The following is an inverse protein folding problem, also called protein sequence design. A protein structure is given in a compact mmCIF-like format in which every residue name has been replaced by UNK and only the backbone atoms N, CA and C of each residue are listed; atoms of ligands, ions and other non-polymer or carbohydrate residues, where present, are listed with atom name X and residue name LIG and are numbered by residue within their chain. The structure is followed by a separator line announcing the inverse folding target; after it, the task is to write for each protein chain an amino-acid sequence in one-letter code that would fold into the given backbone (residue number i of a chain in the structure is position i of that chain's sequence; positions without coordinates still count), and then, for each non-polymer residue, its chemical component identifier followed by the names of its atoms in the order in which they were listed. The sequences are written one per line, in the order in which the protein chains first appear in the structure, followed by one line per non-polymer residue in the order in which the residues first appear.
data_IF_215254646741
#
_entry.id   IF_215254646741
#
_cell.length_a   1.000
_cell.length_b   1.000
_cell.length_c   1.000
_cell.angle_alpha   90.00
_cell.angle_beta   90.00
_cell.angle_gamma   90.00
#
_symmetry.space_group_name_H-M   'P 1'
#
loop_
_entity.id
_entity.type
_entity.pdbx_description
1 polymer ?
#
# COMPACT_ATOMS: atom_id res chain seq x y z
N UNK A 1 -13.77 -0.15 22.46
CA UNK A 1 -14.31 -1.41 22.11
C UNK A 1 -15.41 -1.86 22.81
N UNK A 2 -16.45 -2.20 22.43
CA UNK A 2 -17.62 -2.83 23.21
C UNK A 2 -17.69 -4.66 23.24
N UNK A 3 -17.07 -5.25 23.37
CA UNK A 3 -17.07 -6.41 23.36
C UNK A 3 -17.95 -7.17 22.46
N UNK A 4 -18.46 -6.69 21.50
CA UNK A 4 -19.21 -7.77 20.26
C UNK A 4 -18.54 -8.39 19.85
N UNK A 5 -17.43 -8.55 19.24
CA UNK A 5 -16.94 -9.21 18.29
C UNK A 5 -15.36 -9.68 19.30
N UNK A 6 -14.82 -10.77 18.96
CA UNK A 6 -13.74 -11.43 19.41
C UNK A 6 -12.22 -11.11 19.35
N UNK A 7 -12.27 -10.48 18.11
CA UNK A 7 -11.32 -10.17 17.19
C UNK A 7 -11.82 -9.16 16.28
N UNK A 8 -10.33 -8.24 15.61
CA UNK A 8 -10.90 -7.12 14.26
C UNK A 8 -9.16 -7.25 13.67
N UNK A 9 -9.59 -7.15 12.25
CA UNK A 9 -8.98 -6.81 11.41
C UNK A 9 -8.44 -5.19 11.91
N UNK A 10 -7.19 -4.70 11.94
CA UNK A 10 -7.24 -3.32 12.26
C UNK A 10 -5.72 -2.63 11.19
N UNK A 11 -7.01 -1.54 10.13
CA UNK A 11 -5.91 -0.67 9.43
C UNK A 11 -6.12 0.93 9.16
N UNK A 12 -5.57 1.14 7.95
CA UNK A 12 -4.91 2.51 8.07
C UNK A 12 -4.87 3.50 9.39
N UNK A 13 -4.96 4.30 10.38
CA UNK A 13 -4.40 4.76 11.23
C UNK A 13 -4.58 4.09 12.70
N UNK A 14 -5.81 2.85 12.66
CA UNK A 14 -5.92 2.47 13.93
C UNK A 14 -4.49 1.51 14.40
N UNK A 15 -3.98 1.17 13.41
CA UNK A 15 -2.64 0.72 13.63
C UNK A 15 -1.65 1.23 14.71
N UNK A 16 -2.01 2.26 14.94
CA UNK A 16 -1.29 3.12 16.24
C UNK A 16 -1.98 3.26 17.19
N UNK A 17 -3.29 3.36 17.31
CA UNK A 17 -4.05 4.08 18.70
C UNK A 17 -4.67 2.35 18.74
N UNK A 18 -4.55 1.34 18.78
CA UNK A 18 -5.24 0.01 18.79
C UNK A 18 -5.08 -0.24 20.31
N UNK A 19 -3.63 -0.04 20.68
CA UNK A 19 -3.26 -0.52 22.60
C UNK A 19 -3.81 0.51 23.54
N UNK A 20 -4.36 2.02 23.11
CA UNK A 20 -4.38 2.84 23.68
C UNK A 20 -6.10 2.20 24.39
N UNK A 21 -7.06 1.50 22.92
CA UNK A 21 -8.11 1.25 23.11
C UNK A 21 -8.27 -0.05 23.93
N UNK A 22 -7.13 -0.82 24.37
CA UNK A 22 -7.29 -1.18 25.56
C UNK A 22 -7.11 -3.05 24.54
N UNK A 23 -7.22 -2.69 23.43
CA UNK A 23 -6.52 -4.27 22.54
C UNK A 23 -5.00 -4.78 22.70
N UNK A 24 -5.23 -5.91 22.68
CA UNK A 24 -4.01 -6.79 22.23
C UNK A 24 -3.51 -6.76 20.71
N UNK A 25 -2.42 -7.08 20.38
CA UNK A 25 -2.09 -7.56 19.35
C UNK A 25 -1.89 -9.34 19.10
N UNK A 26 -2.62 -9.85 18.18
CA UNK A 26 -2.75 -11.15 18.10
C UNK A 26 -1.72 -11.95 17.13
N UNK A 27 -1.98 -11.17 16.08
CA UNK A 27 -1.01 -10.98 14.47
C UNK A 27 -0.32 -9.93 14.04
N UNK A 28 0.44 -9.36 13.34
CA UNK A 28 0.95 -8.54 12.33
C UNK A 28 0.85 -9.06 11.17
N UNK A 29 -0.02 -9.43 10.41
CA UNK A 29 -0.62 -9.95 8.92
C UNK A 29 1.31 -9.27 7.81
N UNK A 30 1.82 -8.50 7.96
CA UNK A 30 2.43 -8.36 7.36
C UNK A 30 3.62 -9.20 7.93
N UNK A 31 4.30 -8.74 9.42
CA UNK A 31 5.68 -10.05 9.74
C UNK A 31 4.87 -11.17 9.45
N UNK A 32 3.68 -11.83 9.69
CA UNK A 32 3.38 -13.22 8.73
C UNK A 32 3.76 -13.73 7.80
N UNK A 33 3.31 -12.61 6.96
CA UNK A 33 3.51 -12.49 5.57
C UNK A 33 5.19 -12.92 5.10
N UNK A 34 5.63 -12.00 5.50
CA UNK A 34 7.15 -12.01 5.27
C UNK A 34 7.81 -13.13 5.44
N UNK A 35 7.11 -13.77 6.95
CA UNK A 35 8.03 -14.56 7.47
C UNK A 35 7.61 -16.24 6.78
N UNK A 36 6.30 -16.05 6.30
CA UNK A 36 5.69 -17.35 5.29
C UNK A 36 6.24 -17.19 3.66
N UNK A 37 7.16 -16.04 3.42
CA UNK A 37 7.01 -15.42 2.23
C UNK A 37 8.45 -15.26 1.63
N UNK A 38 9.10 -14.03 1.98
CA UNK A 38 10.17 -13.42 2.15
C UNK A 38 9.85 -12.35 1.73
N UNK A 39 8.27 -12.13 1.24
CA UNK A 39 8.60 -10.72 0.53
C UNK A 39 7.76 -9.63 1.55
N UNK A 40 7.46 -8.73 0.94
CA UNK A 40 6.92 -7.75 1.73
C UNK A 40 5.41 -7.71 1.14
N UNK A 41 4.17 -7.56 2.37
CA UNK A 41 2.89 -7.93 1.96
C UNK A 41 2.22 -6.23 1.02
N UNK A 42 1.85 -6.74 0.06
CA UNK A 42 1.44 -5.72 -0.89
C UNK A 42 -0.27 -5.59 -0.44
N UNK A 43 -0.32 -3.49 0.17
CA UNK A 43 -1.33 -3.76 0.77
C UNK A 43 -2.17 -2.59 -0.51
N UNK A 44 -1.43 -1.89 -1.26
CA UNK A 44 -2.63 -0.94 -2.01
C UNK A 44 -1.19 -0.82 -3.53
N UNK A 45 -2.05 -0.09 -4.18
CA UNK A 45 -1.86 -0.12 -5.40
C UNK A 45 -2.61 0.77 -6.61
N UNK A 46 -1.98 1.99 -7.25
CA UNK A 46 -2.46 2.67 -8.38
C UNK A 46 -2.70 1.92 -9.55
N UNK A 47 -4.33 1.92 -10.20
CA UNK A 47 -4.43 0.96 -11.07
C UNK A 47 -4.69 2.26 -12.35
N UNK A 48 -4.45 2.02 -13.77
CA UNK A 48 -4.98 3.04 -14.65
C UNK A 48 -5.74 1.91 -15.43
N UNK A 49 -7.36 3.01 -15.80
CA UNK A 49 -7.77 1.84 -17.39
C UNK A 49 -6.82 2.34 -18.17
N UNK A 50 -7.33 0.98 -19.00
CA UNK A 50 -6.22 0.07 -19.97
C UNK A 50 -7.03 1.05 -21.11
N UNK A 51 -7.93 1.40 -21.14
CA UNK A 51 -9.16 2.17 -22.45
C UNK A 51 -8.51 3.37 -22.60
N UNK A 52 -7.58 3.95 -21.57
CA UNK A 52 -6.88 5.56 -21.59
C UNK A 52 -5.97 5.61 -22.68
N UNK A 53 -5.27 4.35 -23.29
CA UNK A 53 -4.15 4.08 -24.08
C UNK A 53 -2.67 4.30 -23.42
N UNK A 54 -1.60 4.08 -23.77
CA UNK A 54 -0.52 3.77 -23.01
C UNK A 54 0.05 5.36 -22.46
N UNK A 55 -0.08 5.86 -23.63
CA UNK A 55 0.93 7.49 -23.39
C UNK A 55 -0.16 8.15 -22.29
N UNK A 56 -1.32 7.74 -21.90
CA UNK A 56 -1.96 8.78 -21.23
C UNK A 56 -1.52 7.75 -19.67
N UNK A 57 -1.42 6.31 -19.56
CA UNK A 57 -1.10 5.34 -18.30
C UNK A 57 0.43 5.91 -18.14
N UNK A 58 1.38 6.18 -19.31
CA UNK A 58 2.38 6.37 -19.05
C UNK A 58 2.52 8.35 -18.23
N UNK A 59 1.79 8.55 -18.68
CA UNK A 59 1.83 10.13 -18.34
C UNK A 59 1.30 10.25 -16.67
N UNK A 60 0.19 9.35 -16.28
CA UNK A 60 -0.70 9.34 -15.20
C UNK A 60 0.62 8.94 -13.73
N UNK A 61 1.06 7.84 -14.58
CA UNK A 61 2.35 6.81 -14.01
C UNK A 61 3.32 8.32 -13.46
N UNK A 62 3.53 8.87 -14.41
CA UNK A 62 4.74 10.09 -13.97
C UNK A 62 4.44 11.37 -13.50
N UNK A 63 2.74 11.90 -13.62
CA UNK A 63 2.21 12.66 -12.66
C UNK A 63 2.79 12.74 -11.16
N UNK A 64 1.87 11.22 -11.30
CA UNK A 64 1.65 10.55 -9.68
C UNK A 64 3.48 10.14 -8.97
N UNK A 65 4.11 9.83 -9.47
CA UNK A 65 5.83 9.51 -9.23
C UNK A 65 6.07 11.68 -9.06
N UNK A 66 5.88 12.08 -9.85
CA UNK A 66 6.69 13.57 -9.37
C UNK A 66 5.39 14.07 -7.92
N UNK A 67 4.84 14.14 -7.61
CA UNK A 67 3.50 14.21 -6.91
C UNK A 67 4.35 13.83 -5.72
N UNK A 68 4.80 12.38 -5.89
CA UNK A 68 5.28 11.70 -4.77
C UNK A 68 6.70 11.94 -4.43
N UNK A 69 7.49 12.35 -5.48
CA UNK A 69 8.55 12.91 -5.47
C UNK A 69 8.86 14.74 -4.64
N UNK A 70 7.72 14.95 -4.75
CA UNK A 70 7.45 16.56 -4.22
C UNK A 70 6.97 16.35 -2.64
N UNK A 71 6.40 15.81 -2.45
CA UNK A 71 5.72 15.10 -1.17
C UNK A 71 6.58 15.15 -0.15
N UNK A 72 7.92 14.53 -0.78
CA UNK A 72 8.70 13.56 -0.18
C UNK A 72 10.05 14.48 0.42
N UNK A 73 10.38 15.93 -0.73
CA UNK A 73 11.06 16.53 -0.35
C UNK A 73 10.35 18.18 0.11
N UNK A 74 9.32 17.88 0.27
CA UNK A 74 8.53 18.92 1.29
C UNK A 74 7.08 18.48 2.01
N UNK A 75 8.27 17.51 2.88
CA UNK A 75 7.37 17.32 4.19
C UNK A 75 6.30 17.60 4.80
N UNK A 76 6.87 19.18 5.05
CA UNK A 76 6.11 19.93 6.08
C UNK A 76 4.95 20.15 5.33
N UNK A 77 4.82 20.84 4.28
CA UNK A 77 3.78 21.28 3.30
C UNK A 77 3.25 19.99 3.07
N UNK A 78 3.58 19.22 2.58
CA UNK A 78 2.39 17.93 2.42
C UNK A 78 2.05 17.28 3.35
N UNK A 79 2.31 17.19 5.16
CA UNK A 79 1.92 17.01 6.35
C UNK A 79 0.81 18.04 6.49
N UNK A 80 0.94 19.11 6.11
CA UNK A 80 -0.01 20.62 6.11
C UNK A 80 -1.37 20.54 5.96
N UNK A 81 -1.06 19.65 4.37
CA UNK A 81 -2.78 18.97 3.74
C UNK A 81 -2.71 17.94 3.62
N UNK A 82 -2.30 16.98 4.29
CA UNK A 82 -2.76 15.25 4.70
C UNK A 82 -3.47 15.54 6.21
N UNK A 83 -2.89 16.51 7.23
CA UNK A 83 -3.64 16.67 8.36
C UNK A 83 -5.39 16.90 8.09
N UNK A 84 -5.79 18.08 7.26
CA UNK A 84 -6.83 17.74 6.80
C UNK A 84 -7.83 16.69 6.26
N UNK A 85 -7.09 15.44 5.73
CA UNK A 85 -7.77 14.22 6.31
C UNK A 85 -7.64 13.11 7.11
N UNK A 86 -7.34 13.77 7.97
CA UNK A 86 -6.64 13.13 9.46
C UNK A 86 -7.96 12.78 10.01
N UNK A 87 -8.17 11.25 10.14
CA UNK A 87 -9.63 11.43 11.05
C UNK A 87 -9.45 11.43 12.48
N UNK A 88 -9.49 12.97 12.82
CA UNK A 88 -9.19 13.03 14.11
C UNK A 88 -7.97 12.28 15.11
N UNK A 89 -7.48 11.99 14.59
CA UNK A 89 -5.70 11.92 15.17
C UNK A 89 -5.08 13.45 15.19
N UNK A 90 -3.98 13.07 16.46
CA UNK A 90 -2.93 14.16 16.79
C UNK A 90 -2.27 14.45 15.54
N UNK A 91 -1.71 15.41 15.47
CA UNK A 91 -0.51 15.72 14.37
C UNK A 91 0.87 15.12 14.42
N UNK A 92 1.14 14.77 15.57
CA UNK A 92 2.31 13.81 15.42
C UNK A 92 1.82 12.17 15.31
N UNK A 93 0.77 11.36 15.65
CA UNK A 93 0.28 10.18 15.15
C UNK A 93 0.15 10.38 13.63
N UNK A 94 0.02 11.88 13.29
CA UNK A 94 -0.32 11.31 11.28
C UNK A 94 0.96 11.83 10.32
N UNK A 95 1.59 12.22 11.41
CA UNK A 95 3.11 12.41 10.87
C UNK A 95 3.90 10.64 10.89
N UNK A 96 4.19 10.32 11.66
CA UNK A 96 3.94 8.71 11.90
C UNK A 96 3.41 8.12 10.76
N UNK A 97 2.34 8.32 10.88
CA UNK A 97 1.36 7.18 9.83
C UNK A 97 1.52 7.56 8.39
N UNK A 98 1.85 9.06 8.21
CA UNK A 98 2.20 9.29 6.72
C UNK A 98 3.93 8.73 6.63
N UNK A 99 4.43 8.73 7.39
CA UNK A 99 5.84 8.38 7.37
C UNK A 99 6.10 6.82 6.57
N UNK A 100 5.24 6.04 7.61
CA UNK A 100 4.98 4.77 7.77
C UNK A 100 4.64 4.44 5.72
N UNK A 101 4.11 5.18 5.50
CA UNK A 101 3.15 4.27 4.05
C UNK A 101 4.05 5.83 2.89
N UNK A 102 4.31 6.67 3.15
CA UNK A 102 4.61 7.70 2.00
C UNK A 102 6.27 7.65 2.24
N UNK A 103 7.13 7.00 1.04
CA UNK A 103 8.95 6.81 1.42
C UNK A 103 9.50 6.23 -0.35
N UNK A 104 10.00 6.32 0.24
CA UNK A 104 10.96 5.83 -1.52
C UNK A 104 10.41 4.65 -1.85
N UNK A 105 9.87 3.74 -1.48
CA UNK A 105 8.96 2.33 -2.14
C UNK A 105 7.77 2.88 -2.50
N UNK A 106 7.22 3.90 -2.20
CA UNK A 106 5.93 4.48 -2.63
C UNK A 106 6.31 4.62 -4.38
N UNK A 107 7.42 5.33 -4.32
CA UNK A 107 8.17 6.18 -5.75
C UNK A 107 7.78 4.40 -6.83
N UNK A 108 8.75 3.61 -6.14
CA UNK A 108 9.22 2.21 -6.91
C UNK A 108 9.10 1.21 -5.71
N UNK A 109 8.14 0.24 -5.54
CA UNK A 109 8.43 -0.68 -4.64
C UNK A 109 9.44 -1.70 -4.65
N UNK A 110 9.63 -1.73 -6.13
CA UNK A 110 11.23 -2.55 -6.69
C UNK A 110 10.82 -3.50 -7.42
N UNK A 111 12.12 -4.70 -7.64
CA UNK A 111 11.94 -6.16 -7.94
C UNK A 111 11.22 -7.23 -7.03
N UNK A 112 11.26 -7.01 -5.65
CA UNK A 112 10.45 -7.59 -4.68
C UNK A 112 9.29 -7.12 -4.51
N UNK A 113 9.08 -6.04 -4.29
CA UNK A 113 7.50 -5.29 -4.82
C UNK A 113 6.40 -6.06 -5.56
N UNK A 114 7.58 -6.03 -6.82
CA UNK A 114 6.62 -6.51 -7.88
C UNK A 114 6.59 -8.09 -8.15
N UNK A 115 7.69 -8.93 -7.50
CA UNK A 115 7.38 -10.32 -6.87
C UNK A 115 6.28 -10.71 -6.10
N UNK A 116 6.58 -9.58 -5.31
CA UNK A 116 5.19 -9.77 -4.24
C UNK A 116 3.77 -9.84 -4.50
N UNK A 117 3.55 -8.54 -5.60
CA UNK A 117 2.41 -8.32 -5.48
C UNK A 117 1.73 -10.07 -6.62
N UNK A 118 2.53 -10.49 -7.80
CA UNK A 118 2.24 -11.23 -8.20
C UNK A 118 2.08 -12.86 -7.66
N UNK A 119 3.22 -12.79 -6.61
CA UNK A 119 2.72 -14.13 -5.64
C UNK A 119 1.56 -13.77 -4.96
N UNK A 120 1.20 -12.52 -4.16
CA UNK A 120 -0.13 -12.39 -3.75
C UNK A 120 -1.29 -12.70 -4.65
N UNK A 121 -1.36 -12.18 -5.58
CA UNK A 121 -2.51 -12.69 -6.72
C UNK A 121 -2.38 -14.14 -7.17
N UNK A 122 -1.21 -14.74 -7.50
CA UNK A 122 -1.34 -16.38 -7.75
C UNK A 122 -2.08 -16.97 -7.02
N UNK A 123 -1.61 -16.55 -5.32
CA UNK A 123 -2.40 -17.68 -4.03
C UNK A 123 -3.80 -17.49 -3.63
N UNK A 124 -3.88 -15.96 -4.84
CA UNK A 124 -5.51 -15.73 -4.43
C UNK A 124 -6.21 -16.94 -5.52
N UNK A 125 -5.22 -16.69 -6.65
CA UNK A 125 -5.47 -17.56 -7.88
C UNK A 125 -6.01 -19.13 -7.53
N UNK A 126 -5.10 -19.48 -6.53
CA UNK A 126 -5.45 -20.98 -6.23
C UNK A 126 -6.01 -21.65 -4.79
N UNK A 127 -6.48 -19.90 -3.99
CA UNK A 127 -7.49 -20.23 -3.28
C UNK A 127 -8.92 -20.14 -3.89
N UNK A 128 -9.31 -19.68 -5.30
CA UNK A 128 -10.43 -19.25 -5.98
C UNK A 128 -10.93 -17.78 -5.14
N UNK A 129 -10.28 -16.98 -4.53
CA UNK A 129 -10.61 -15.88 -4.48
C UNK A 129 -10.03 -14.57 -5.75
N UNK A 130 -9.38 -14.89 -6.33
CA UNK A 130 -9.19 -14.36 -7.81
C UNK A 130 -9.70 -15.15 -9.06
N UNK A 131 -10.18 -14.79 -9.82
CA UNK A 131 -10.45 -15.34 -11.13
C UNK A 131 -9.20 -16.23 -11.35
N UNK A 132 -9.65 -17.55 -11.72
CA UNK A 132 -8.74 -19.06 -12.51
C UNK A 132 -8.09 -18.22 -13.65
N UNK A 133 -8.68 -17.20 -14.39
CA UNK A 133 -8.04 -17.07 -15.47
C UNK A 133 -7.04 -15.97 -15.65
N UNK A 134 -6.64 -15.41 -14.76
CA UNK A 134 -6.19 -14.25 -14.18
C UNK A 134 -4.66 -14.63 -14.36
N UNK A 135 -3.86 -13.96 -14.77
CA UNK A 135 -2.15 -14.34 -16.06
C UNK A 135 -1.62 -13.15 -14.29
N UNK A 136 -1.23 -13.07 -13.19
CA UNK A 136 -0.36 -12.53 -12.89
C UNK A 136 1.41 -12.18 -13.28
N UNK A 137 1.77 -13.42 -14.55
CA UNK A 137 3.12 -13.05 -15.01
C UNK A 137 2.77 -12.26 -15.55
N UNK A 138 1.34 -11.97 -16.37
CA UNK A 138 1.57 -10.63 -17.61
C UNK A 138 0.97 -9.60 -16.94
N UNK A 139 1.28 -9.14 -15.67
CA UNK A 139 1.34 -7.92 -15.11
C UNK A 139 2.36 -6.85 -15.51
N UNK A 140 1.81 -6.42 -16.40
CA UNK A 140 2.50 -5.30 -16.34
C UNK A 140 2.86 -3.53 -15.76
N UNK A 141 3.91 -3.36 -15.00
CA UNK A 141 4.23 -2.57 -14.00
C UNK A 141 4.61 -1.22 -14.60
N UNK A 142 3.85 -0.03 -15.07
CA UNK A 142 4.39 0.94 -16.21
C UNK A 142 4.66 2.04 -15.01
N UNK A 143 5.99 2.54 -15.62
CA UNK A 143 7.06 3.67 -15.11
C UNK A 143 7.93 3.06 -14.38
N UNK A 144 8.44 1.67 -13.87
CA UNK A 144 8.89 0.84 -13.60
C UNK A 144 10.70 0.87 -14.46
N UNK A 145 10.89 1.75 -14.84
CA UNK A 145 11.84 1.71 -16.19
C UNK A 145 12.35 -0.02 -16.65
N UNK A 146 11.32 -0.72 -16.92
CA UNK A 146 11.25 -2.25 -17.59
C UNK A 146 10.91 -1.85 -18.71
N UNK A 147 11.50 -1.43 -19.71
CA UNK A 147 11.31 -1.46 -21.38
C UNK A 147 11.94 -2.66 -21.29
N UNK A 148 10.65 -3.50 -22.01
CA UNK A 148 11.59 -5.01 -22.47
C UNK A 148 12.54 -4.42 -24.06
#
# INVERSE_FOLDING_TARGET
MNGKYDSGVIIHEGQLTWSEEGAFMVLDLGVWWNKETGLPLPLGGNIVRKDLGESMCEQVCDDIKRSIEFSLENPKDALKDAIKWGRGIDEDTNEEFVRMYVNRRTIDYGKDGRRAVRMFLERGVGLGLVRSDFDASGLKFIGAGEHD
#
